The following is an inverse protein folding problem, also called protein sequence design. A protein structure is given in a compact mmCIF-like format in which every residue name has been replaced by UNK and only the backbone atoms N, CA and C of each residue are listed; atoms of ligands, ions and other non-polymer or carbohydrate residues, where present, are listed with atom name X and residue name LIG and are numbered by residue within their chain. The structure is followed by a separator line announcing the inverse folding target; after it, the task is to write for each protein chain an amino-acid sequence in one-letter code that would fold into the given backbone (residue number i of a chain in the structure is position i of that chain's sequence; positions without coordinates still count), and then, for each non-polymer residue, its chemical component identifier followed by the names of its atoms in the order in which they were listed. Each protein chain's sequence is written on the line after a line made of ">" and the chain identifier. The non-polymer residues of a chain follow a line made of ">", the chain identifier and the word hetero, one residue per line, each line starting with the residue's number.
data_IF_819880684886
#
_entry.id   IF_819880684886
#
_cell.length_a   1.000
_cell.length_b   1.000
_cell.length_c   1.000
_cell.angle_alpha   90.00
_cell.angle_beta   90.00
_cell.angle_gamma   90.00
#
_symmetry.space_group_name_H-M   'P 1'
#
loop_
_entity.id
_entity.type
_entity.pdbx_description
1 polymer ?
#
# COMPACT_ATOMS: atom_id res chain seq x y z
N UNK A 1 1.98 -7.92 -7.58
CA UNK A 1 3.08 -8.61 -6.95
C UNK A 1 2.29 -8.99 -5.28
N UNK A 2 2.95 -9.73 -4.98
CA UNK A 2 2.46 -10.19 -3.58
C UNK A 2 3.79 -9.78 -2.94
N UNK A 3 4.28 -9.01 -1.97
CA UNK A 3 5.38 -9.14 -0.76
C UNK A 3 4.87 -9.85 0.02
N UNK A 4 6.35 -10.71 0.41
CA UNK A 4 6.07 -11.57 1.41
C UNK A 4 5.79 -10.62 3.27
N UNK A 5 5.80 -11.71 3.63
CA UNK A 5 5.27 -11.08 5.21
C UNK A 5 5.79 -9.36 5.50
N UNK A 6 6.99 -9.64 5.06
CA UNK A 6 8.04 -8.43 5.10
C UNK A 6 8.05 -7.38 4.12
N UNK A 7 7.74 -7.76 3.10
CA UNK A 7 7.49 -6.76 1.95
C UNK A 7 6.66 -5.46 2.13
N UNK A 8 5.74 -5.16 2.86
CA UNK A 8 5.06 -3.77 2.73
C UNK A 8 5.44 -3.13 3.39
N UNK A 9 6.54 -3.38 4.35
CA UNK A 9 6.96 -2.19 5.21
C UNK A 9 8.22 -1.47 4.83
N UNK A 10 7.99 -0.15 4.02
CA UNK A 10 9.08 1.09 3.37
C UNK A 10 9.20 1.84 4.35
N UNK A 11 10.56 2.39 4.39
CA UNK A 11 10.97 3.60 4.97
C UNK A 11 10.32 4.79 4.07
N UNK A 12 9.90 5.99 4.73
CA UNK A 12 9.39 7.12 4.48
C UNK A 12 10.13 7.98 5.28
N UNK A 13 10.52 9.18 4.35
CA UNK A 13 11.24 10.29 5.13
C UNK A 13 10.54 11.71 4.18
N UNK A 14 10.00 12.35 5.19
CA UNK A 14 9.34 13.90 5.23
C UNK A 14 10.15 14.89 5.51
N UNK A 15 10.88 16.02 4.47
CA UNK A 15 11.64 16.42 4.99
C UNK A 15 10.16 17.98 5.27
N UNK A 16 10.31 18.52 6.62
CA UNK A 16 9.83 20.29 6.70
C UNK A 16 10.30 21.16 6.10
N UNK A 17 10.41 21.78 6.44
CA UNK A 17 10.90 23.38 5.70
C UNK A 17 10.71 23.82 6.90
N UNK A 18 11.57 24.57 7.41
CA UNK A 18 11.87 24.87 9.18
C UNK A 18 11.01 26.65 9.06
N UNK A 19 10.89 26.90 7.88
CA UNK A 19 10.74 28.76 8.26
C UNK A 19 9.26 28.78 7.70
N UNK A 20 8.40 29.60 8.93
CA UNK A 20 6.71 30.09 8.55
C UNK A 20 8.02 31.72 8.15
N UNK A 21 7.51 31.98 6.68
CA UNK A 21 7.88 33.24 6.66
C UNK A 21 6.48 33.58 6.84
N UNK A 22 6.89 34.41 8.12
CA UNK A 22 6.11 36.14 8.81
C UNK A 22 5.18 36.54 7.72
N UNK A 23 4.00 36.29 7.61
CA UNK A 23 3.36 36.90 6.64
C UNK A 23 2.55 36.23 6.08
N UNK A 24 1.27 35.35 5.77
CA UNK A 24 0.39 34.42 5.19
C UNK A 24 0.68 32.98 5.34
N UNK A 25 0.50 32.24 5.84
CA UNK A 25 0.29 30.82 6.33
C UNK A 25 -0.10 30.50 5.12
N UNK A 26 0.59 29.86 4.21
CA UNK A 26 0.55 29.32 3.29
C UNK A 26 1.68 28.45 3.02
N UNK A 27 1.37 27.09 2.98
CA UNK A 27 1.99 25.95 3.11
C UNK A 27 1.92 25.28 1.76
N UNK A 28 3.02 25.74 0.59
CA UNK A 28 2.40 24.30 -0.68
C UNK A 28 3.49 23.69 -0.24
N UNK A 29 2.47 22.34 0.00
CA UNK A 29 3.05 21.02 -0.74
C UNK A 29 2.52 20.31 -2.23
N UNK A 30 2.53 20.40 -3.36
CA UNK A 30 2.48 19.63 -4.35
C UNK A 30 3.06 18.05 -4.67
N UNK A 31 2.69 17.09 -3.87
CA UNK A 31 2.97 16.24 -4.82
C UNK A 31 1.43 14.85 -4.97
N UNK A 32 0.58 14.41 -5.55
CA UNK A 32 -0.21 13.20 -6.31
C UNK A 32 0.46 12.08 -6.48
N UNK A 33 0.56 11.42 -5.58
CA UNK A 33 1.11 9.79 -6.00
C UNK A 33 0.90 9.05 -4.53
N UNK A 34 -0.11 8.55 -4.07
CA UNK A 34 -0.55 7.61 -3.36
C UNK A 34 0.01 7.02 -2.14
N UNK A 35 0.13 8.32 -1.25
CA UNK A 35 0.84 8.05 0.04
C UNK A 35 0.64 9.26 1.05
N UNK A 36 -0.31 10.29 0.55
CA UNK A 36 -0.16 11.95 0.77
C UNK A 36 -1.64 12.53 0.08
N UNK A 37 -2.71 11.96 0.88
CA UNK A 37 -4.12 12.90 0.59
C UNK A 37 -4.61 13.87 2.08
N UNK A 38 -3.72 14.86 2.16
CA UNK A 38 -3.48 15.91 3.56
C UNK A 38 -3.46 16.70 2.62
N UNK A 39 -4.11 17.28 1.70
CA UNK A 39 -4.41 18.97 1.50
C UNK A 39 -5.81 19.51 2.26
N UNK A 40 -5.46 19.48 3.04
CA UNK A 40 -6.18 20.18 4.28
C UNK A 40 -5.70 21.62 4.90
N UNK A 41 -5.13 22.69 3.83
CA UNK A 41 -5.12 23.98 4.21
C UNK A 41 -5.89 24.98 3.25
N UNK A 42 -5.82 26.47 3.62
CA UNK A 42 -6.38 27.71 3.27
C UNK A 42 -5.74 27.87 1.52
N UNK A 43 -6.27 27.23 0.65
CA UNK A 43 -6.40 26.84 -0.56
C UNK A 43 -6.80 26.24 -1.39
N UNK A 44 -7.69 24.82 -1.23
CA UNK A 44 -7.81 23.45 -1.14
C UNK A 44 -8.23 23.25 -2.33
N UNK A 45 -7.55 22.00 -3.37
CA UNK A 45 -7.81 21.26 -4.17
C UNK A 45 -8.90 20.25 -3.03
N UNK A 46 -10.36 20.41 -3.62
CA UNK A 46 -11.45 19.62 -2.44
C UNK A 46 -11.30 18.16 -3.45
N UNK A 47 -10.76 17.46 -2.24
CA UNK A 47 -10.95 15.92 -2.65
C UNK A 47 -12.66 15.48 -2.85
N UNK A 48 -12.71 15.12 -4.07
CA UNK A 48 -14.20 14.84 -3.81
C UNK A 48 -14.87 14.19 -3.08
N UNK A 49 -15.97 13.98 -3.06
CA UNK A 49 -16.56 13.57 -2.29
C UNK A 49 -17.56 12.51 -2.73
N UNK A 50 -17.13 12.18 -3.84
CA UNK A 50 -18.25 11.62 -4.71
C UNK A 50 -16.91 9.75 -5.18
N UNK A 51 -16.06 9.90 -4.05
CA UNK A 51 -15.43 8.63 -3.92
C UNK A 51 -14.40 8.50 -2.84
N UNK A 52 -14.58 7.73 -2.37
CA UNK A 52 -14.43 7.23 -0.99
C UNK A 52 -12.84 6.99 -1.30
N UNK A 53 -11.81 7.73 0.08
CA UNK A 53 -10.17 8.09 0.07
C UNK A 53 -9.47 7.09 0.82
N UNK A 54 -8.44 6.34 1.09
CA UNK A 54 -8.35 5.20 1.72
C UNK A 54 -6.91 6.02 2.82
N UNK A 55 -6.36 7.08 2.04
CA UNK A 55 -5.50 7.63 2.59
C UNK A 55 -6.00 8.69 3.29
N UNK A 56 -5.64 8.77 4.84
CA UNK A 56 -5.50 10.02 5.29
C UNK A 56 -4.78 11.10 5.85
N UNK A 57 -5.16 12.25 6.20
CA UNK A 57 -4.35 12.95 6.17
C UNK A 57 -3.16 13.05 7.55
N UNK A 58 -1.89 13.28 7.31
CA UNK A 58 -0.81 13.15 8.27
C UNK A 58 -0.45 14.66 8.37
N UNK A 59 -0.83 15.72 8.20
CA UNK A 59 -0.09 17.44 8.20
C UNK A 59 -0.13 16.68 9.60
N UNK A 60 -1.58 17.08 10.37
CA UNK A 60 -1.64 16.75 11.93
C UNK A 60 -0.76 16.24 12.56
N UNK A 61 -0.41 14.95 12.14
CA UNK A 61 0.81 14.02 12.84
C UNK A 61 2.31 14.73 12.73
N UNK A 62 2.38 15.70 11.70
CA UNK A 62 3.59 15.78 11.19
C UNK A 62 3.95 17.19 11.70
N UNK A 63 2.83 18.12 12.73
CA UNK A 63 2.98 19.30 13.03
C UNK A 63 2.61 19.09 14.42
N UNK A 64 2.85 17.35 14.92
CA UNK A 64 2.84 16.97 16.24
C UNK A 64 1.35 17.60 16.95
N UNK A 65 0.86 17.67 16.35
CA UNK A 65 -1.05 17.85 17.17
C UNK A 65 -1.98 16.90 17.51
N UNK A 66 -1.41 15.82 16.71
CA UNK A 66 -1.92 14.52 17.24
C UNK A 66 -0.57 13.46 17.55
N UNK A 67 -0.93 12.43 18.69
CA UNK A 67 0.31 11.28 18.39
C UNK A 67 -0.19 10.30 17.57
N UNK A 68 -1.34 10.18 17.04
CA UNK A 68 -1.37 9.09 16.19
C UNK A 68 -1.76 9.38 14.90
N UNK A 69 -1.30 8.29 13.55
CA UNK A 69 -2.46 8.92 12.74
C UNK A 69 -3.81 8.19 12.68
N UNK A 70 -4.79 9.00 11.50
CA UNK A 70 -5.89 8.65 11.62
C UNK A 70 -5.90 6.94 11.00
N UNK A 71 -5.18 6.36 10.59
CA UNK A 71 -5.32 5.06 9.74
C UNK A 71 -5.65 3.78 11.18
N UNK A 72 -6.72 3.60 11.35
CA UNK A 72 -6.78 2.38 12.51
C UNK A 72 -6.46 0.93 11.71
N UNK A 73 -7.27 0.83 10.53
CA UNK A 73 -7.10 -0.53 9.59
C UNK A 73 -6.22 0.11 8.42
N UNK A 74 -5.51 -1.05 8.04
CA UNK A 74 -5.02 -1.10 6.69
C UNK A 74 -5.03 -2.46 6.28
N UNK A 75 -5.36 -2.37 4.99
CA UNK A 75 -6.06 -3.52 4.10
C UNK A 75 -4.66 -3.94 2.86
N UNK A 76 -4.29 -5.27 3.49
CA UNK A 76 -3.06 -5.98 2.45
C UNK A 76 -3.44 -6.65 1.28
N UNK A 77 -3.67 -6.27 -0.01
CA UNK A 77 -4.04 -6.95 -1.05
C UNK A 77 -3.08 -7.20 -1.28
N UNK A 78 -3.13 -8.86 -2.23
CA UNK A 78 -2.17 -9.23 -3.22
C UNK A 78 -3.17 -9.57 -4.93
N UNK A 79 -2.48 -8.76 -5.91
CA UNK A 79 -3.98 -8.69 -7.12
C UNK A 79 -4.97 -8.18 -6.46
N UNK A 80 -5.74 -9.12 -6.85
CA UNK A 80 -7.27 -9.11 -6.51
C UNK A 80 -7.72 -9.45 -5.26
N UNK A 81 -6.87 -9.89 -4.11
CA UNK A 81 -7.41 -10.94 -2.74
C UNK A 81 -6.91 -10.60 -1.60
N UNK A 82 -7.69 -10.13 -0.77
CA UNK A 82 -7.18 -9.60 0.33
C UNK A 82 -6.74 -10.78 1.30
N UNK A 83 -5.06 -10.05 1.72
CA UNK A 83 -4.12 -11.40 2.03
C UNK A 83 -3.65 -11.30 3.48
N UNK A 84 -3.79 -9.89 3.81
CA UNK A 84 -3.66 -9.54 5.44
C UNK A 84 -4.55 -8.15 5.92
N UNK A 85 -4.62 -8.26 6.89
CA UNK A 85 -5.34 -6.76 7.49
C UNK A 85 -4.42 -6.14 8.72
N UNK A 86 -4.17 -5.04 9.06
CA UNK A 86 -3.32 -4.27 9.83
C UNK A 86 -4.15 -3.46 10.85
N UNK A 87 -4.67 -3.68 12.34
CA UNK A 87 -5.30 -2.92 12.86
C UNK A 87 -4.76 -2.82 14.21
N UNK A 88 -4.25 -0.63 14.13
CA UNK A 88 -3.74 -0.27 15.12
C UNK A 88 -5.09 0.08 16.17
N UNK A 89 -4.97 -0.77 17.58
CA UNK A 89 -6.15 -0.20 18.14
C UNK A 89 -5.09 0.95 19.29
N UNK A 90 -6.24 2.17 19.52
CA UNK A 90 -5.54 3.62 19.43
C UNK A 90 -6.10 3.33 21.04
N UNK A 91 -6.55 2.47 22.05
CA UNK A 91 -6.35 2.85 22.98
C UNK A 91 -5.55 2.08 24.02
N UNK A 92 -5.23 0.79 23.72
CA UNK A 92 -4.42 -0.40 24.39
C UNK A 92 -2.36 0.22 23.30
N UNK A 93 -2.61 0.89 22.44
CA UNK A 93 -1.52 1.16 21.61
C UNK A 93 -1.19 0.18 20.95
N UNK A 94 -1.76 -1.27 21.38
CA UNK A 94 -1.69 -2.86 20.31
C UNK A 94 -1.72 -2.35 18.61
N UNK A 95 -0.75 -2.89 18.48
CA UNK A 95 -0.92 -3.02 16.79
C UNK A 95 -0.90 -5.00 16.60
N UNK A 96 -2.12 -5.31 16.26
CA UNK A 96 -2.38 -6.58 15.56
C UNK A 96 -2.62 -6.96 13.70
N UNK A 97 -1.73 -7.85 13.78
CA UNK A 97 -1.93 -7.93 12.33
C UNK A 97 -2.64 -9.42 11.82
N UNK A 98 -3.71 -9.53 11.19
CA UNK A 98 -4.18 -11.06 10.75
C UNK A 98 -3.60 -11.36 9.33
N UNK A 99 -3.54 -12.34 9.62
CA UNK A 99 -3.11 -13.02 7.79
C UNK A 99 -4.48 -13.86 7.46
N UNK A 100 -5.43 -14.11 6.56
CA UNK A 100 -6.45 -14.62 5.69
C UNK A 100 -5.37 -15.80 4.42
N UNK A 101 -4.33 -15.40 4.51
CA UNK A 101 -3.56 -16.07 3.07
C UNK A 101 -2.35 -15.77 3.13
N UNK A 102 -0.94 -16.61 3.26
CA UNK A 102 -0.06 -16.70 3.00
C UNK A 102 0.53 -17.23 1.86
N UNK A 103 1.58 -16.73 1.07
CA UNK A 103 2.29 -17.48 0.16
C UNK A 103 3.42 -18.75 0.28
N UNK A 104 3.13 -19.63 -0.22
CA UNK A 104 3.90 -21.01 -0.22
C UNK A 104 5.37 -20.56 -0.34
N UNK A 105 6.47 -20.49 0.86
CA UNK A 105 7.96 -19.97 0.42
C UNK A 105 8.52 -20.96 -0.39
N UNK A 106 9.65 -20.84 -1.19
CA UNK A 106 10.23 -21.72 -1.58
C UNK A 106 12.24 -21.37 -1.44
N UNK A 107 12.47 -22.09 -1.31
CA UNK A 107 12.26 -23.59 0.07
C UNK A 107 11.19 -22.85 1.00
N UNK A 108 11.31 -23.90 1.88
CA UNK A 108 10.15 -23.59 2.83
C UNK A 108 10.69 -22.95 3.85
N UNK A 109 10.04 -21.78 4.98
CA UNK A 109 11.07 -21.02 5.52
C UNK A 109 11.40 -19.77 4.72
N UNK A 110 12.03 -19.55 3.88
CA UNK A 110 12.81 -18.90 3.70
C UNK A 110 12.29 -17.50 3.43
N UNK A 111 11.37 -17.22 3.70
CA UNK A 111 10.38 -15.75 3.86
C UNK A 111 10.68 -15.26 2.26
N UNK A 112 11.00 -16.04 1.55
CA UNK A 112 10.44 -15.36 0.01
C UNK A 112 10.50 -16.76 -1.20
N UNK A 113 10.38 -16.60 -2.15
CA UNK A 113 9.52 -17.72 -3.30
C UNK A 113 11.14 -17.74 -4.45
N UNK A 114 12.40 -17.72 -4.20
CA UNK A 114 13.74 -18.11 -4.84
C UNK A 114 13.86 -18.62 -5.93
N UNK A 115 12.87 -19.86 -6.37
CA UNK A 115 12.56 -20.59 -7.35
C UNK A 115 11.35 -19.87 -8.60
N UNK A 116 11.40 -18.76 -8.05
CA UNK A 116 10.44 -18.05 -9.31
C UNK A 116 10.91 -16.59 -8.82
N UNK A 117 10.40 -15.35 -9.71
CA UNK A 117 10.54 -14.61 -9.58
C UNK A 117 9.72 -13.22 -8.56
N UNK A 118 8.45 -13.98 -8.49
CA UNK A 118 7.92 -13.50 -7.53
C UNK A 118 6.96 -14.83 -6.91
N UNK A 119 6.30 -14.43 -5.61
CA UNK A 119 5.36 -15.71 -5.01
C UNK A 119 3.99 -15.59 -6.09
N UNK A 120 3.67 -16.56 -6.14
CA UNK A 120 2.15 -16.45 -6.87
C UNK A 120 0.95 -16.10 -5.41
N UNK A 121 0.07 -15.78 -6.57
CA UNK A 121 -1.17 -15.41 -5.45
C UNK A 121 -2.52 -15.88 -5.18
N UNK A 122 -2.36 -17.05 -6.11
CA UNK A 122 -3.32 -17.91 -6.56
C UNK A 122 -2.95 -19.52 -6.71
N UNK A 123 -4.62 -20.06 -6.48
CA UNK A 123 -4.18 -21.71 -6.41
C UNK A 123 -3.05 -22.57 -5.48
N UNK A 124 -2.12 -23.38 -6.09
CA UNK A 124 -1.60 -24.09 -4.94
C UNK A 124 -0.67 -23.49 -4.31
N UNK A 125 -0.21 -22.07 -4.46
CA UNK A 125 1.17 -21.43 -4.45
C UNK A 125 0.66 -20.85 -3.26
N UNK A 126 -0.40 -20.89 -2.56
CA UNK A 126 -1.36 -20.46 -0.97
C UNK A 126 -1.68 -20.90 -0.33
N UNK A 127 -1.49 -21.02 1.20
CA UNK A 127 -2.32 -21.21 1.85
C UNK A 127 -2.65 -20.41 2.63
N UNK A 128 -4.07 -20.64 2.98
CA UNK A 128 -5.90 -20.30 3.52
C UNK A 128 -5.68 -20.52 4.67
N UNK A 129 -5.84 -19.46 5.76
CA UNK A 129 -5.76 -19.79 7.05
C UNK A 129 -7.50 -19.27 7.69
N UNK A 130 -7.53 -20.96 8.92
CA UNK A 130 -8.34 -19.81 9.86
C UNK A 130 -7.45 -18.66 10.47
N UNK A 131 -8.03 -17.40 10.43
CA UNK A 131 -6.77 -16.48 10.68
C UNK A 131 -6.21 -16.39 10.96
N UNK A 132 -4.66 -16.06 10.85
CA UNK A 132 -3.65 -16.17 11.73
C UNK A 132 -3.45 -14.60 12.45
N UNK A 133 -3.52 -14.62 13.79
CA UNK A 133 -3.41 -13.14 14.51
C UNK A 133 -2.02 -13.23 15.02
N UNK A 134 -1.31 -12.00 14.30
CA UNK A 134 0.28 -11.39 15.67
C UNK A 134 -0.10 -10.37 16.40
N UNK A 135 0.62 -9.92 17.31
CA UNK A 135 0.89 -8.07 17.94
C UNK A 135 2.24 -7.86 17.40
N UNK A 136 1.87 -7.28 16.42
CA UNK A 136 3.57 -6.66 15.94
C UNK A 136 4.09 -5.56 16.59
N UNK A 137 3.06 -4.90 17.74
CA UNK A 137 3.82 -4.20 18.94
C UNK A 137 4.93 -4.89 19.96
N UNK A 138 4.91 -6.46 19.94
CA UNK A 138 5.75 -7.32 20.45
C UNK A 138 6.24 -8.40 19.51
N UNK A 139 5.98 -8.91 18.41
CA UNK A 139 6.45 -9.59 17.53
C UNK A 139 6.63 -9.25 15.82
N UNK A 140 7.23 -8.12 15.32
CA UNK A 140 7.90 -7.32 14.43
C UNK A 140 8.09 -8.35 13.42
N UNK A 141 9.04 -9.55 13.73
CA UNK A 141 9.20 -10.53 12.80
C UNK A 141 8.24 -11.57 12.06
N UNK A 142 7.00 -11.29 13.23
CA UNK A 142 5.60 -12.09 12.17
C UNK A 142 5.92 -13.70 12.66
N UNK A 143 6.41 -14.11 13.43
CA UNK A 143 7.16 -15.83 13.77
C UNK A 143 6.50 -16.42 15.02
N UNK A 144 5.48 -15.55 15.69
CA UNK A 144 5.33 -16.60 16.60
C UNK A 144 3.51 -15.99 16.57
N UNK A 145 2.81 -17.17 15.64
CA UNK A 145 1.19 -16.71 15.71
C UNK A 145 0.74 -16.88 16.96
N UNK A 146 -0.28 -16.08 17.53
CA UNK A 146 -1.31 -16.47 18.63
C UNK A 146 -2.15 -17.32 18.64
N UNK A 147 -2.96 -17.53 19.67
CA UNK A 147 -4.42 -18.52 19.96
C UNK A 147 -4.92 -18.02 20.58
N UNK A 148 -6.05 -18.40 21.01
CA UNK A 148 -7.26 -18.36 22.06
C UNK A 148 -6.86 -18.96 23.36
N UNK A 149 -5.62 -19.17 23.46
CA UNK A 149 -4.65 -20.04 24.72
C UNK A 149 -3.95 -19.04 25.33
N UNK A 150 -3.40 -18.45 24.30
CA UNK A 150 -2.17 -17.46 24.70
C UNK A 150 -2.35 -16.16 24.56
N UNK A 151 -3.43 -15.45 23.96
CA UNK A 151 -4.20 -14.01 23.57
C UNK A 151 -5.78 -13.74 24.50
N UNK A 152 -6.13 -13.66 25.80
CA UNK A 152 -6.85 -13.34 26.06
C UNK A 152 -7.98 -13.09 25.25
N UNK A 153 -7.44 -11.46 24.07
CA UNK A 153 -8.87 -10.76 23.36
C UNK A 153 -8.65 -11.43 22.22
N UNK A 154 -7.86 -12.53 21.65
CA UNK A 154 -7.40 -13.09 20.36
C UNK A 154 -9.39 -13.10 19.48
N UNK A 155 -10.47 -13.52 20.30
CA UNK A 155 -12.12 -14.03 19.77
C UNK A 155 -12.51 -12.38 19.33
N UNK A 156 -12.10 -11.53 20.35
CA UNK A 156 -12.42 -9.81 20.23
C UNK A 156 -11.40 -9.49 18.87
N UNK A 157 -10.60 -9.32 18.74
CA UNK A 157 -10.02 -9.56 17.40
C UNK A 157 -10.35 -9.45 16.29
N UNK A 158 -10.07 -10.87 16.13
CA UNK A 158 -10.68 -11.58 15.31
C UNK A 158 -11.81 -11.38 14.85
N UNK A 159 -12.91 -10.93 15.76
CA UNK A 159 -14.21 -10.49 15.18
C UNK A 159 -14.11 -9.76 14.76
N UNK A 160 -13.47 -8.80 15.53
CA UNK A 160 -13.60 -6.95 15.10
C UNK A 160 -13.23 -6.99 13.68
N UNK A 161 -11.94 -7.13 13.42
CA UNK A 161 -11.06 -7.48 12.07
C UNK A 161 -12.12 -8.08 10.94
N UNK A 162 -13.00 -9.10 11.28
CA UNK A 162 -13.74 -9.48 10.30
C UNK A 162 -15.19 -8.90 9.86
N UNK A 163 -15.26 -8.36 11.43
CA UNK A 163 -16.44 -6.89 10.76
C UNK A 163 -16.22 -6.16 9.65
N UNK A 164 -14.38 -5.78 10.14
CA UNK A 164 -14.15 -4.26 9.71
C UNK A 164 -13.89 -4.55 7.97
N UNK A 165 -13.39 -5.77 7.78
CA UNK A 165 -13.43 -6.41 5.96
C UNK A 165 -14.49 -6.35 5.58
N UNK A 166 -15.95 -7.07 6.35
CA UNK A 166 -16.68 -7.23 5.28
C UNK A 166 -17.18 -5.78 4.95
N UNK A 167 -17.28 -4.47 5.83
CA UNK A 167 -17.33 -3.24 5.64
C UNK A 167 -16.93 -2.90 4.82
N UNK A 168 -15.86 -2.87 4.67
CA UNK A 168 -14.82 -2.58 3.86
C UNK A 168 -14.99 -3.27 2.41
N UNK A 169 -15.32 -4.58 2.21
CA UNK A 169 -15.95 -5.20 1.10
C UNK A 169 -17.12 -4.54 0.88
N UNK A 170 -18.42 -4.02 1.40
CA UNK A 170 -19.26 -3.05 1.08
C UNK A 170 -18.76 -1.76 0.40
N UNK A 171 -17.57 -1.15 0.62
CA UNK A 171 -17.08 -0.14 -0.08
C UNK A 171 -16.27 -0.18 -1.13
N UNK A 172 -16.74 -1.59 -2.07
CA UNK A 172 -15.99 -1.72 -2.90
C UNK A 172 -16.27 -1.97 -4.07
N UNK A 173 -16.51 -0.79 -5.71
CA UNK A 173 -17.40 -1.05 -6.72
C UNK A 173 -17.04 -1.80 -7.49
N UNK A 174 -16.79 -2.93 -8.44
CA UNK A 174 -16.11 -3.82 -9.33
C UNK A 174 -15.85 -2.77 -10.51
N UNK A 175 -14.46 -2.44 -10.69
CA UNK A 175 -14.00 -2.22 -11.69
C UNK A 175 -13.23 -3.75 -12.72
N UNK A 176 -13.50 -2.91 -14.05
CA UNK A 176 -12.42 -3.50 -14.79
C UNK A 176 -10.69 -3.65 -14.90
N UNK A 177 -10.84 -5.31 -14.68
CA UNK A 177 -9.26 -5.67 -14.51
C UNK A 177 -8.34 -4.94 -15.49
N UNK A 178 -7.49 -4.05 -14.74
CA UNK A 178 -6.83 -3.24 -15.98
C UNK A 178 -5.64 -4.14 -16.40
N UNK A 179 -5.28 -4.87 -15.39
CA UNK A 179 -4.02 -6.25 -15.84
C UNK A 179 -4.62 -7.16 -16.13
N UNK A 180 -5.36 -7.70 -16.78
CA UNK A 180 -5.89 -8.94 -17.25
C UNK A 180 -5.03 -9.44 -18.52
N UNK A 181 -5.13 -10.37 -19.17
CA UNK A 181 -3.84 -11.10 -20.19
C UNK A 181 -4.06 -10.40 -21.20
N UNK A 182 -5.12 -9.89 -21.66
CA UNK A 182 -5.89 -9.34 -23.10
C UNK A 182 -5.13 -8.03 -22.60
N UNK A 183 -4.98 -7.13 -21.75
CA UNK A 183 -4.90 -5.63 -21.55
C UNK A 183 -3.33 -5.99 -21.58
N UNK A 184 -2.52 -6.92 -21.00
CA UNK A 184 -0.62 -6.99 -20.54
C UNK A 184 -0.67 -7.56 -21.89
N UNK A 185 -1.34 -8.71 -22.39
CA UNK A 185 -0.59 -8.82 -24.22
C UNK A 185 0.14 -7.17 -24.90
N UNK A 186 0.80 -7.59 -25.56
CA UNK A 186 2.27 -6.87 -26.15
C UNK A 186 0.99 -6.33 -27.24
N UNK A 187 0.91 -5.58 -28.06
CA UNK A 187 -0.20 -4.76 -28.67
C UNK A 187 0.74 -3.68 -29.72
N UNK A 188 1.58 -4.66 -30.25
CA UNK A 188 2.43 -3.55 -31.17
C UNK A 188 2.17 -2.29 -31.89
N UNK A 189 1.01 -1.96 -32.28
CA UNK A 189 0.61 -0.49 -32.53
C UNK A 189 -0.16 0.64 -31.53
N UNK A 190 0.55 0.06 -30.24
CA UNK A 190 0.46 0.99 -28.69
C UNK A 190 2.24 1.49 -28.36
N UNK A 191 2.91 0.56 -29.42
CA UNK A 191 4.30 0.88 -28.62
C UNK A 191 4.79 2.57 -29.30
N UNK A 192 4.93 3.44 -28.91
CA UNK A 192 5.73 4.22 -29.17
C UNK A 192 7.39 4.66 -30.40
N UNK A 193 7.09 4.67 -31.15
CA UNK A 193 7.54 4.36 -31.96
C UNK A 193 8.77 5.71 -32.89
N UNK A 194 9.64 6.34 -32.71
CA UNK A 194 10.50 7.10 -33.18
C UNK A 194 11.13 6.46 -34.57
N UNK A 195 11.43 7.26 -35.52
CA UNK A 195 11.85 6.44 -36.99
C UNK A 195 10.58 5.73 -37.74
N UNK A 196 11.37 4.76 -38.62
CA UNK A 196 10.07 3.89 -38.98
C UNK A 196 9.95 1.71 -38.23
N UNK A 197 8.83 1.88 -37.94
CA UNK A 197 8.35 0.57 -37.83
C UNK A 197 8.67 -0.51 -38.69
N UNK A 198 8.98 -2.12 -37.98
CA UNK A 198 9.61 -2.22 -37.38
C UNK A 198 11.00 -2.10 -36.45
N UNK A 199 11.77 -1.10 -36.79
CA UNK A 199 12.93 -0.88 -36.75
C UNK A 199 13.06 0.45 -36.34
N UNK A 200 12.71 0.78 -34.47
CA UNK A 200 12.58 2.04 -33.96
C UNK A 200 13.82 2.38 -33.87
N UNK A 201 14.08 3.73 -33.95
CA UNK A 201 15.41 4.28 -33.58
C UNK A 201 15.20 6.11 -33.13
N UNK A 202 15.72 6.67 -31.75
CA UNK A 202 15.57 7.99 -31.75
C UNK A 202 17.10 8.25 -31.48
N UNK A 203 17.20 9.42 -31.85
CA UNK A 203 18.28 10.65 -31.74
C UNK A 203 18.14 11.41 -29.84
N UNK A 204 19.35 11.02 -29.45
CA UNK A 204 19.54 11.92 -27.99
C UNK A 204 18.95 13.07 -28.12
N UNK A 205 18.33 13.52 -27.37
CA UNK A 205 18.35 15.51 -27.15
C UNK A 205 19.17 16.05 -27.03
N UNK A 206 20.13 15.34 -26.88
CA UNK A 206 21.69 15.91 -26.54
C UNK A 206 22.58 16.46 -27.91
N UNK A 207 22.08 16.25 -29.00
CA UNK A 207 22.43 16.64 -30.32
C UNK A 207 21.76 18.89 -30.91
N UNK A 208 20.79 18.79 -30.14
CA UNK A 208 20.41 20.24 -30.76
C UNK A 208 20.54 21.32 -30.09
N UNK A 209 21.97 21.32 -29.11
CA UNK A 209 22.57 22.49 -28.36
C UNK A 209 23.59 22.83 -29.23
N UNK A 210 23.62 22.84 -30.41
CA UNK A 210 24.57 23.45 -31.68
C UNK A 210 23.62 23.90 -32.79
N UNK A 211 23.61 25.56 -32.06
CA UNK A 211 24.52 26.74 -33.47
C UNK A 211 23.32 27.27 -33.35
N UNK A 212 23.52 28.35 -32.71
CA UNK A 212 23.31 29.97 -32.70
C UNK A 212 24.10 30.44 -31.98
N UNK A 213 25.37 30.72 -32.50
CA UNK A 213 26.25 31.61 -32.04
C UNK A 213 26.58 33.05 -33.19
#
# INVERSE_FOLDING_TARGET
>A
LCPALSGIKMPGRIKCWSDPVVGSKKFYYRFCGHGLVGMAGEGYCKISSQRIIDGKNLVPLLLEEVRHSEHEFIFHYCGSYLHAVRWYQKESGALWKVHYVTPNFQPQEAGACFGIKMCQYFSNEVTHHNPLLFDLSRDLLETNPLSPASEPLFNMVISQMAATVAKHYNTLTPVTQQLDVYNTVWKPWLHPCCGTFPFCWCEDESNNDTIIK
#
